data_IF_304733111471
#
_entry.id   IF_304733111471
#
_cell.length_a   1.000
_cell.length_b   1.000
_cell.length_c   1.000
_cell.angle_alpha   90.00
_cell.angle_beta   90.00
_cell.angle_gamma   90.00
#
_symmetry.space_group_name_H-M   'P 1'
#
loop_
_entity.id
_entity.type
_entity.pdbx_description
1 polymer ?
#
# COMPACT_ATOMS: atom_id res chain seq x y z
N UNK A 1 11.21 11.05 -28.81
CA UNK A 1 10.46 9.96 -27.57
C UNK A 1 10.35 9.08 -28.76
N UNK A 2 11.00 8.09 -27.52
CA UNK A 2 11.04 6.59 -28.20
C UNK A 2 9.00 6.07 -28.58
N UNK A 3 8.23 6.38 -29.60
CA UNK A 3 7.03 5.91 -30.10
C UNK A 3 7.05 4.12 -29.22
N UNK A 4 7.70 3.56 -28.13
CA UNK A 4 7.58 2.60 -27.30
C UNK A 4 7.70 2.63 -25.67
N UNK A 5 7.79 4.55 -25.57
CA UNK A 5 8.09 4.51 -24.24
C UNK A 5 7.30 5.59 -23.32
N UNK A 6 5.68 5.91 -24.27
CA UNK A 6 5.04 6.54 -24.01
C UNK A 6 3.83 6.45 -22.41
N UNK A 7 3.83 7.31 -21.75
CA UNK A 7 3.25 6.39 -20.62
C UNK A 7 2.07 5.75 -20.33
N UNK A 8 0.97 5.90 -21.40
CA UNK A 8 0.15 4.99 -21.43
C UNK A 8 0.24 3.85 -22.04
N UNK A 9 1.59 3.40 -23.12
CA UNK A 9 2.06 2.16 -23.30
C UNK A 9 2.66 1.20 -21.96
N UNK A 10 3.34 2.04 -21.41
CA UNK A 10 3.84 1.26 -20.34
C UNK A 10 3.01 0.43 -19.39
N UNK A 11 2.21 1.49 -19.34
CA UNK A 11 0.68 1.06 -18.33
C UNK A 11 0.08 -0.15 -18.78
N UNK A 12 -0.22 0.02 -20.34
CA UNK A 12 -0.51 -0.88 -21.10
C UNK A 12 -0.21 -1.95 -20.48
N UNK A 13 1.19 -2.10 -21.15
CA UNK A 13 1.95 -3.23 -21.07
C UNK A 13 2.57 -3.84 -19.96
N UNK A 14 1.81 -3.48 -18.75
CA UNK A 14 2.25 -4.11 -17.34
C UNK A 14 1.67 -5.62 -17.24
N UNK A 15 3.02 -6.15 -16.46
CA UNK A 15 2.68 -7.80 -16.74
C UNK A 15 1.26 -7.84 -15.19
N UNK A 16 0.45 -8.19 -15.35
CA UNK A 16 -1.23 -8.76 -14.95
C UNK A 16 -0.91 -10.47 -13.78
N UNK A 17 0.54 -11.22 -14.71
CA UNK A 17 -0.03 -12.41 -14.35
C UNK A 17 1.74 -12.96 -12.95
N UNK A 18 1.35 -12.96 -11.88
CA UNK A 18 0.32 -13.19 -11.35
C UNK A 18 -0.77 -11.90 -10.69
N UNK A 19 -2.05 -11.57 -10.79
CA UNK A 19 -2.69 -9.99 -10.78
C UNK A 19 -1.55 -10.23 -8.76
N UNK A 20 -1.15 -11.02 -8.03
CA UNK A 20 -1.47 -10.53 -6.71
C UNK A 20 0.29 -11.24 -6.58
N UNK A 21 0.44 -10.24 -5.42
CA UNK A 21 2.07 -10.42 -4.72
C UNK A 21 2.39 -12.26 -4.12
N UNK A 22 2.57 -13.03 -5.16
CA UNK A 22 2.76 -14.32 -5.12
C UNK A 22 3.88 -14.96 -6.37
N UNK A 23 4.63 -15.66 -5.87
CA UNK A 23 5.57 -16.18 -6.55
C UNK A 23 4.52 -16.99 -7.62
N UNK A 24 5.37 -16.92 -9.04
CA UNK A 24 4.64 -17.88 -10.25
C UNK A 24 4.16 -18.96 -9.57
N UNK A 25 3.22 -19.49 -10.17
CA UNK A 25 2.50 -21.25 -10.54
C UNK A 25 3.29 -22.17 -10.64
N UNK A 26 3.27 -23.07 -9.53
CA UNK A 26 3.83 -24.27 -9.29
C UNK A 26 3.60 -25.46 -9.98
N UNK A 27 4.09 -26.27 -10.70
CA UNK A 27 3.51 -27.70 -10.90
C UNK A 27 3.37 -28.40 -9.95
N UNK A 28 3.84 -28.57 -8.75
CA UNK A 28 3.74 -29.02 -7.42
C UNK A 28 2.19 -28.74 -6.56
N UNK A 29 1.10 -29.55 -6.75
CA UNK A 29 0.01 -29.09 -5.90
C UNK A 29 0.22 -28.96 -4.32
N UNK A 30 1.03 -29.29 -3.66
CA UNK A 30 1.76 -29.25 -2.34
C UNK A 30 1.87 -27.72 -1.77
N UNK A 31 3.01 -27.63 -2.92
CA UNK A 31 3.77 -26.04 -2.72
C UNK A 31 3.09 -25.38 -3.21
N UNK A 32 2.08 -25.26 -4.53
CA UNK A 32 1.24 -24.33 -4.94
C UNK A 32 0.12 -24.06 -4.24
N UNK A 33 -0.52 -24.85 -2.88
CA UNK A 33 -1.44 -24.19 -2.28
C UNK A 33 -0.87 -22.94 -1.14
N UNK A 34 0.56 -23.51 -1.19
CA UNK A 34 0.94 -22.23 -0.15
C UNK A 34 1.50 -20.81 -0.83
N UNK A 35 2.66 -21.30 -2.25
CA UNK A 35 2.73 -20.01 -2.99
C UNK A 35 1.22 -19.26 -3.31
N UNK A 36 0.53 -19.94 -3.49
CA UNK A 36 -0.84 -18.96 -3.86
C UNK A 36 -1.40 -18.26 -2.58
N UNK A 37 -1.16 -18.29 -1.27
CA UNK A 37 -1.39 -17.70 -0.34
C UNK A 37 -0.63 -16.59 -0.07
N UNK A 38 0.60 -16.52 -1.05
CA UNK A 38 1.99 -15.41 -1.09
C UNK A 38 3.32 -16.05 -0.39
N UNK A 39 3.00 -17.22 0.70
CA UNK A 39 4.20 -17.82 1.38
C UNK A 39 5.40 -18.08 0.42
N UNK A 40 6.54 -18.03 0.89
CA UNK A 40 8.31 -18.35 0.05
C UNK A 40 9.29 -19.15 0.93
N UNK A 41 9.29 -20.35 0.66
CA UNK A 41 10.26 -20.87 1.48
C UNK A 41 11.62 -20.52 1.55
N UNK A 42 11.54 -20.30 2.63
CA UNK A 42 13.41 -19.72 3.10
C UNK A 42 13.91 -20.26 3.83
N UNK A 43 15.19 -20.61 3.85
CA UNK A 43 16.42 -21.16 4.67
C UNK A 43 16.07 -20.73 6.26
N UNK A 44 15.80 -21.45 7.24
CA UNK A 44 15.48 -21.06 8.79
C UNK A 44 16.61 -21.59 9.42
N UNK A 45 17.25 -20.71 10.35
CA UNK A 45 18.33 -21.22 11.09
C UNK A 45 17.68 -21.08 12.68
N UNK A 46 17.27 -22.33 13.25
CA UNK A 46 16.71 -23.00 14.91
C UNK A 46 17.35 -22.40 15.33
N UNK A 47 17.03 -21.71 17.04
CA UNK A 47 17.93 -21.36 18.18
C UNK A 47 18.90 -22.14 18.14
N UNK A 48 18.95 -23.94 18.21
CA UNK A 48 19.77 -25.12 18.50
C UNK A 48 21.00 -25.15 17.70
N UNK A 49 21.34 -24.52 16.77
CA UNK A 49 22.18 -24.55 15.33
C UNK A 49 21.57 -25.26 14.08
N UNK A 50 20.89 -26.24 14.45
CA UNK A 50 20.30 -27.10 13.10
C UNK A 50 19.38 -25.90 12.16
N UNK A 51 19.58 -26.24 10.69
CA UNK A 51 19.11 -25.50 9.79
C UNK A 51 17.42 -26.46 8.97
N UNK A 52 17.11 -25.80 8.85
CA UNK A 52 15.86 -26.32 8.15
C UNK A 52 15.25 -24.90 7.10
N UNK A 53 14.09 -25.11 6.25
CA UNK A 53 13.54 -24.67 5.74
C UNK A 53 12.06 -24.35 6.42
N UNK A 54 11.56 -22.53 6.24
CA UNK A 54 10.30 -22.48 6.82
C UNK A 54 9.85 -21.79 6.00
N UNK A 55 8.39 -21.39 5.84
CA UNK A 55 7.85 -20.84 4.97
C UNK A 55 7.67 -19.34 5.48
N UNK A 56 7.97 -18.38 4.78
CA UNK A 56 7.64 -17.13 5.54
C UNK A 56 6.78 -16.26 4.02
N UNK A 57 6.00 -15.80 4.81
CA UNK A 57 4.93 -14.28 4.05
C UNK A 57 4.81 -13.25 4.38
N UNK A 58 5.37 -11.93 3.99
CA UNK A 58 5.30 -10.50 4.65
C UNK A 58 3.40 -10.28 4.97
N UNK A 59 3.69 -8.64 5.02
CA UNK A 59 2.35 -8.18 5.10
C UNK A 59 1.23 -7.92 3.89
N UNK A 60 1.74 -8.07 3.02
CA UNK A 60 1.40 -7.89 1.46
C UNK A 60 0.62 -9.15 0.98
N UNK A 61 -0.41 -9.76 1.56
CA UNK A 61 -0.97 -11.10 1.41
C UNK A 61 -1.85 -11.04 -0.25
N UNK A 62 -2.01 -11.99 -0.83
CA UNK A 62 -2.47 -12.26 -1.63
C UNK A 62 -4.48 -12.31 -1.75
N UNK A 63 -4.64 -11.85 -0.30
CA UNK A 63 -6.29 -12.06 -0.19
C UNK A 63 -6.14 -12.15 1.20
N UNK A 64 -7.38 -12.52 1.80
CA UNK A 64 -7.38 -12.79 3.38
C UNK A 64 -6.61 -13.67 3.71
N UNK A 65 -6.28 -13.40 5.05
CA UNK A 65 -5.24 -14.59 5.77
C UNK A 65 -6.35 -14.53 6.92
N UNK A 66 -6.60 -16.20 6.84
CA UNK A 66 -7.16 -16.89 8.05
C UNK A 66 -6.79 -16.78 9.36
N UNK A 67 -7.13 -16.67 10.77
CA UNK A 67 -6.20 -16.80 11.46
C UNK A 67 -6.76 -16.02 13.12
N UNK A 68 -5.94 -16.23 13.94
CA UNK A 68 -6.23 -15.63 15.15
C UNK A 68 -4.52 -15.65 15.57
N UNK A 69 -4.04 -14.62 16.24
CA UNK A 69 -2.95 -14.10 17.15
C UNK A 69 -3.57 -13.89 18.73
N UNK A 70 -2.70 -14.38 19.68
CA UNK A 70 -2.78 -14.25 21.15
C UNK A 70 -1.39 -13.18 21.12
N UNK A 71 -1.74 -11.91 20.98
CA UNK A 71 -1.47 -11.02 21.66
C UNK A 71 -1.16 -10.53 23.27
N UNK A 72 -0.26 -10.03 23.81
CA UNK A 72 1.20 -9.71 23.30
C UNK A 72 1.73 -11.50 23.73
N UNK A 73 2.72 -11.55 23.09
CA UNK A 73 3.75 -12.98 23.32
C UNK A 73 5.29 -12.21 23.85
N UNK A 74 6.05 -13.26 24.63
CA UNK A 74 6.60 -13.04 25.33
C UNK A 74 8.41 -12.64 25.10
N UNK A 75 7.88 -13.91 23.50
CA UNK A 75 9.41 -14.26 22.46
C UNK A 75 8.88 -14.35 21.40
N UNK A 76 9.43 -14.02 20.36
CA UNK A 76 9.14 -14.26 18.64
C UNK A 76 8.97 -15.75 18.49
N UNK A 77 9.53 -16.58 19.32
CA UNK A 77 9.43 -18.11 19.23
C UNK A 77 7.86 -18.56 19.50
N UNK A 78 7.16 -17.52 20.02
CA UNK A 78 6.00 -18.36 20.66
C UNK A 78 4.64 -17.99 19.32
N UNK A 79 5.05 -16.93 18.26
CA UNK A 79 4.77 -16.90 17.18
C UNK A 79 5.12 -17.82 15.91
N UNK A 80 6.02 -18.25 16.30
CA UNK A 80 6.40 -19.61 15.65
C UNK A 80 5.42 -20.77 15.19
N UNK A 81 4.81 -20.87 13.81
CA UNK A 81 3.92 -22.04 13.67
C UNK A 81 4.40 -22.72 13.12
N UNK A 82 3.50 -24.61 12.92
CA UNK A 82 4.48 -25.42 12.89
C UNK A 82 2.52 -26.36 11.98
N UNK A 83 2.96 -26.06 10.30
CA UNK A 83 2.31 -27.33 9.71
C UNK A 83 2.57 -28.56 10.08
N UNK A 84 1.80 -29.71 10.61
CA UNK A 84 1.62 -30.78 10.35
C UNK A 84 1.63 -31.78 9.04
N UNK A 85 0.74 -30.73 8.60
CA UNK A 85 0.40 -31.86 7.11
C UNK A 85 1.95 -31.74 6.13
N UNK A 86 2.31 -30.01 6.03
CA UNK A 86 3.24 -30.21 5.26
C UNK A 86 4.79 -30.30 5.99
N UNK A 87 4.68 -30.57 7.36
CA UNK A 87 6.16 -30.75 8.23
C UNK A 87 7.14 -29.46 8.33
N UNK A 88 6.82 -28.53 8.32
CA UNK A 88 6.94 -27.06 7.94
C UNK A 88 6.78 -26.05 8.49
N UNK A 89 7.88 -25.60 9.47
CA UNK A 89 7.40 -24.44 10.39
C UNK A 89 7.00 -22.51 9.23
N UNK A 90 6.02 -21.87 9.85
CA UNK A 90 5.78 -20.52 9.15
C UNK A 90 6.36 -19.86 10.18
N UNK A 91 7.44 -18.76 9.79
CA UNK A 91 7.93 -18.53 10.52
C UNK A 91 7.65 -16.63 10.52
N UNK A 92 6.44 -16.44 9.78
CA UNK A 92 5.83 -14.70 9.09
C UNK A 92 5.55 -13.90 10.36
N UNK A 93 5.18 -14.41 11.62
CA UNK A 93 4.68 -13.53 12.69
C UNK A 93 5.65 -13.55 13.73
N UNK A 94 6.73 -14.46 13.94
CA UNK A 94 7.84 -14.39 14.85
C UNK A 94 8.81 -13.22 14.20
N UNK A 95 8.70 -13.21 12.62
CA UNK A 95 9.69 -12.57 11.74
C UNK A 95 9.02 -10.79 12.08
N UNK A 96 7.85 -10.82 11.87
CA UNK A 96 7.17 -9.43 11.62
C UNK A 96 7.80 -8.96 13.48
N UNK A 97 7.69 -9.62 14.44
CA UNK A 97 7.81 -9.23 15.57
C UNK A 97 8.68 -9.02 15.96
N UNK A 98 10.33 -9.85 15.60
CA UNK A 98 11.18 -9.01 15.68
C UNK A 98 11.78 -8.16 14.98
N UNK A 99 11.23 -8.38 13.89
CA UNK A 99 11.23 -6.64 12.87
C UNK A 99 10.84 -5.58 13.52
N UNK A 100 9.68 -5.70 14.01
CA UNK A 100 9.24 -3.96 15.04
C UNK A 100 9.87 -3.74 16.43
N UNK A 101 10.50 -4.99 17.02
CA UNK A 101 11.23 -4.84 18.22
C UNK A 101 12.56 -4.35 17.63
N UNK A 102 13.46 -4.78 16.80
CA UNK A 102 14.48 -4.01 15.68
C UNK A 102 14.52 -2.79 15.17
N UNK A 103 13.05 -1.98 14.67
CA UNK A 103 13.06 -1.00 14.25
C UNK A 103 12.86 0.20 15.12
N UNK A 104 11.97 -0.73 16.62
CA UNK A 104 12.10 0.32 17.45
C UNK A 104 13.22 0.76 18.24
N UNK A 105 14.49 -0.61 18.43
CA UNK A 105 15.67 -0.21 19.26
C UNK A 105 16.32 0.96 18.05
N UNK A 106 16.19 0.72 17.51
CA UNK A 106 17.36 1.15 16.28
C UNK A 106 16.85 2.99 16.27
N UNK A 107 15.65 3.43 16.56
CA UNK A 107 14.94 4.34 17.26
C UNK A 107 15.37 4.60 18.78
N UNK A 108 16.35 5.03 18.94
CA UNK A 108 16.75 5.17 20.36
C UNK A 108 16.14 6.46 20.77
N UNK A 109 15.24 7.34 20.14
CA UNK A 109 14.61 8.33 21.07
C UNK A 109 12.86 7.72 21.13
N UNK A 110 12.60 6.68 20.53
CA UNK A 110 11.11 6.15 20.66
C UNK A 110 11.47 5.12 21.89
N UNK A 111 12.74 4.16 21.34
CA UNK A 111 12.84 2.98 22.25
C UNK A 111 12.98 3.58 23.91
N UNK A 112 13.94 4.74 24.20
CA UNK A 112 14.11 5.22 25.49
C UNK A 112 12.78 6.04 26.28
N UNK A 113 11.75 6.69 25.16
CA UNK A 113 10.67 7.18 25.55
C UNK A 113 9.41 5.93 25.73
N UNK A 114 9.72 4.76 24.94
CA UNK A 114 8.61 4.38 25.44
C UNK A 114 9.04 3.26 26.65
N UNK A 115 10.54 2.68 26.76
CA UNK A 115 10.55 2.20 28.14
C UNK A 115 10.95 3.05 29.33
N UNK A 116 10.62 4.81 29.37
CA UNK A 116 10.60 5.55 30.63
C UNK A 116 9.11 5.29 30.88
N UNK A 117 8.08 5.79 29.74
CA UNK A 117 6.07 6.01 30.20
C UNK A 117 6.20 4.17 30.90
N UNK A 118 6.60 2.92 29.96
CA UNK A 118 6.74 1.87 30.63
C UNK A 118 6.68 1.59 32.28
N UNK A 119 8.01 1.96 32.44
CA UNK A 119 8.43 2.42 34.18
C UNK A 119 7.69 3.46 34.68
N UNK A 120 7.54 4.60 34.53
CA UNK A 120 6.65 5.76 35.02
C UNK A 120 5.09 4.61 35.49
N UNK A 121 4.68 3.93 34.40
CA UNK A 121 3.24 3.57 34.76
C UNK A 121 3.73 2.46 35.96
N UNK A 122 4.34 1.37 35.39
CA UNK A 122 4.87 0.57 36.89
C UNK A 122 5.16 1.09 37.85
N UNK A 123 5.75 2.07 38.51
CA UNK A 123 5.72 2.66 39.58
C UNK A 123 4.48 3.66 39.68
N UNK A 124 3.66 3.90 39.43
CA UNK A 124 2.65 4.33 39.47
C UNK A 124 1.13 3.61 40.15
N UNK A 125 1.57 2.19 39.13
CA UNK A 125 0.93 0.73 40.13
C UNK A 125 1.16 0.59 41.17
N UNK A 126 2.44 0.45 41.34
CA UNK A 126 3.27 0.04 42.82
C UNK A 126 3.07 0.69 43.90
N UNK A 127 3.30 1.97 43.53
CA UNK A 127 2.85 3.10 44.74
C UNK A 127 1.32 3.10 45.07
N UNK A 128 0.10 2.79 43.97
CA UNK A 128 -1.37 2.68 44.19
C UNK A 128 -1.68 1.44 45.09
N UNK A 129 -0.94 0.02 44.69
CA UNK A 129 -0.86 -1.47 45.28
C UNK A 129 -0.21 -0.92 46.89
N UNK A 130 0.86 -0.11 47.34
CA UNK A 130 1.57 -0.03 48.30
C UNK A 130 0.48 1.02 49.10
N UNK A 131 0.22 2.13 48.61
CA UNK A 131 -0.75 2.69 49.45
C UNK A 131 -2.11 2.67 50.04
N UNK A 132 -2.60 1.39 48.97
CA UNK A 132 -3.61 0.54 49.67
C UNK A 132 -3.57 -0.24 51.25
N UNK A 133 -1.49 -1.08 50.89
CA UNK A 133 -1.46 -1.62 51.87
C UNK A 133 -0.98 -1.37 53.34
N UNK A 134 -0.11 0.43 52.97
CA UNK A 134 0.25 0.51 53.92
C UNK A 134 0.50 1.54 54.53
N UNK A 135 0.27 1.73 56.44
CA UNK A 135 0.28 3.35 56.70
C UNK A 135 1.13 4.56 56.71
N UNK A 136 2.41 4.11 55.70
CA UNK A 136 3.20 5.09 54.80
C UNK A 136 2.79 5.88 54.09
N UNK A 137 2.88 7.64 54.40
CA UNK A 137 2.35 8.53 53.54
C UNK A 137 3.41 8.66 52.33
N UNK A 138 2.88 7.32 51.39
CA UNK A 138 3.06 7.58 50.30
C UNK A 138 2.37 8.33 48.84
N UNK A 139 2.75 9.33 48.65
CA UNK A 139 1.89 9.89 47.23
C UNK A 139 2.51 9.54 46.22
N UNK A 140 1.35 8.72 45.15
CA UNK A 140 1.50 8.37 44.28
C UNK A 140 1.31 10.02 43.20
N UNK A 141 2.51 9.71 42.54
CA UNK A 141 2.85 10.59 41.41
C UNK A 141 2.26 9.89 40.00
N UNK A 142 1.43 11.08 39.38
CA UNK A 142 0.46 10.90 38.39
C UNK A 142 1.29 10.73 36.96
N UNK A 143 0.96 9.08 36.48
CA UNK A 143 1.19 8.78 35.39
C UNK A 143 0.41 8.81 34.21
N UNK A 144 0.92 9.73 33.22
CA UNK A 144 -0.04 9.74 32.24
C UNK A 144 -0.43 8.31 31.34
N UNK A 145 -2.28 7.98 31.62
CA UNK A 145 -2.04 6.74 30.78
C UNK A 145 -2.00 6.81 29.70
N UNK A 146 -2.05 7.65 28.65
CA UNK A 146 -1.51 8.21 27.46
C UNK A 146 -0.18 7.61 27.14
N UNK A 147 0.03 6.92 25.71
CA UNK A 147 1.53 6.86 25.80
C UNK A 147 2.20 8.46 24.93
N UNK A 148 3.07 8.25 25.58
CA UNK A 148 3.53 9.87 24.13
C UNK A 148 3.45 10.16 23.04
N UNK A 149 3.31 11.41 22.74
CA UNK A 149 2.79 11.77 21.08
C UNK A 149 3.58 11.15 20.14
N UNK A 150 5.06 11.21 20.78
CA UNK A 150 6.15 10.21 19.66
C UNK A 150 5.94 8.94 19.72
N UNK A 151 5.37 7.90 20.97
CA UNK A 151 5.28 6.81 20.51
C UNK A 151 4.30 6.82 19.71
N UNK A 152 2.88 7.22 19.93
CA UNK A 152 2.08 7.10 19.40
C UNK A 152 2.57 7.33 17.85
N UNK A 153 2.94 8.48 16.91
CA UNK A 153 3.29 8.68 15.81
C UNK A 153 3.93 7.93 15.55
N UNK A 154 4.94 7.04 16.21
CA UNK A 154 5.73 5.60 15.70
C UNK A 154 5.05 4.27 15.09
N UNK A 155 3.94 4.15 16.29
CA UNK A 155 3.11 3.28 15.79
C UNK A 155 2.31 3.54 14.57
N UNK A 156 1.53 4.28 14.34
CA UNK A 156 1.11 4.81 13.16
C UNK A 156 1.73 4.69 12.10
N UNK A 157 3.17 4.86 12.01
CA UNK A 157 4.04 4.84 11.39
C UNK A 157 4.14 3.45 10.71
N UNK A 158 4.73 3.03 11.60
CA UNK A 158 4.78 1.33 11.36
C UNK A 158 3.78 0.09 11.00
N UNK A 159 2.18 1.02 11.14
CA UNK A 159 1.17 0.44 11.07
C UNK A 159 1.00 0.34 9.68
N UNK A 160 1.15 2.18 8.92
CA UNK A 160 1.66 2.48 7.47
C UNK A 160 2.40 1.73 6.60
N UNK A 161 2.83 0.99 7.52
CA UNK A 161 4.50 0.22 6.64
C UNK A 161 5.55 0.82 6.32
N UNK A 162 5.86 2.10 7.30
CA UNK A 162 6.84 3.16 6.88
C UNK A 162 8.25 2.35 7.77
N UNK A 163 9.25 2.70 6.74
CA UNK A 163 10.47 1.95 6.99
C UNK A 163 11.01 0.82 7.44
N UNK A 164 9.63 -0.03 6.53
CA UNK A 164 10.06 -1.32 6.82
C UNK A 164 11.29 -1.98 5.58
N UNK A 165 11.82 -2.77 5.76
CA UNK A 165 12.78 -3.01 4.94
C UNK A 165 11.86 -4.11 3.73
N UNK A 166 12.57 -3.74 2.08
CA UNK A 166 11.80 -4.61 0.92
C UNK A 166 11.52 -5.92 1.04
N UNK A 167 13.11 -6.39 1.71
CA UNK A 167 13.22 -7.56 1.71
C UNK A 167 12.07 -8.34 2.12
N UNK A 168 11.51 -7.59 3.70
CA UNK A 168 10.00 -8.03 4.33
C UNK A 168 8.81 -7.93 3.53
N UNK A 169 8.79 -7.47 2.77
CA UNK A 169 7.80 -6.74 1.89
C UNK A 169 7.38 -7.72 0.68
N UNK A 170 8.46 -8.04 -0.13
CA UNK A 170 9.34 -8.82 -1.27
C UNK A 170 10.29 -9.87 -1.08
N UNK A 171 10.42 -11.07 -0.67
CA UNK A 171 11.05 -11.39 -0.16
C UNK A 171 12.23 -11.91 -1.03
N UNK A 172 11.40 -12.53 -2.37
CA UNK A 172 11.71 -12.67 -3.40
C UNK A 172 11.43 -12.53 -4.89
N UNK A 173 12.83 -12.01 -5.65
CA UNK A 173 11.86 -10.81 -6.74
C UNK A 173 11.44 -11.49 -7.73
N UNK A 174 11.17 -12.61 -8.33
CA UNK A 174 10.18 -13.01 -8.67
C UNK A 174 8.42 -12.71 -8.74
N UNK A 175 8.58 -12.54 -7.73
CA UNK A 175 7.30 -12.05 -6.68
C UNK A 175 6.38 -10.78 -7.64
N UNK A 176 7.81 -9.95 -7.60
CA UNK A 176 7.54 -8.53 -8.85
C UNK A 176 8.44 -8.22 -9.84
N UNK A 177 8.45 -8.88 -10.99
CA UNK A 177 9.51 -8.73 -11.89
C UNK A 177 9.44 -6.96 -12.85
N UNK A 178 10.09 -6.66 -12.94
CA UNK A 178 10.27 -5.31 -14.29
C UNK A 178 9.19 -5.41 -14.99
N UNK A 179 8.50 -4.11 -15.26
CA UNK A 179 7.65 -3.71 -15.94
C UNK A 179 6.01 -4.85 -15.35
N UNK A 180 5.70 -4.66 -14.11
CA UNK A 180 4.41 -5.52 -13.85
C UNK A 180 3.64 -5.01 -12.32
N UNK A 181 2.77 -4.92 -11.97
CA UNK A 181 1.62 -4.56 -11.01
C UNK A 181 1.19 -6.15 -10.49
N UNK A 182 1.06 -5.58 -8.97
CA UNK A 182 0.77 -6.60 -8.32
C UNK A 182 -0.38 -6.07 -7.12
N UNK A 183 -1.23 -6.58 -6.76
CA UNK A 183 -2.35 -6.11 -5.81
C UNK A 183 -2.11 -7.01 -4.56
N UNK A 184 -2.43 -6.51 -3.48
CA UNK A 184 -2.37 -6.91 -2.34
C UNK A 184 -3.57 -6.01 -1.46
N UNK A 185 -3.97 -7.05 -0.22
CA UNK A 185 -4.43 -7.07 1.04
C UNK A 185 -3.58 -7.17 2.24
N UNK A 186 -3.52 -6.21 3.21
CA UNK A 186 -2.33 -6.18 4.29
C UNK A 186 -3.04 -7.07 5.26
N UNK A 187 -1.96 -8.26 5.57
CA UNK A 187 -2.26 -9.14 6.66
C UNK A 187 -2.60 -8.58 8.23
N UNK A 188 -3.82 -7.99 8.34
CA UNK A 188 -3.73 -7.54 9.66
C UNK A 188 -2.84 -8.17 11.00
N UNK A 189 -2.57 -9.77 10.92
CA UNK A 189 -2.39 -10.86 11.99
C UNK A 189 -0.82 -10.01 11.67
N UNK A 190 -0.25 -9.89 10.58
CA UNK A 190 1.69 -9.48 10.23
C UNK A 190 1.79 -7.68 11.46
N UNK A 191 1.18 -7.43 11.09
CA UNK A 191 0.90 -5.87 11.09
C UNK A 191 0.99 -5.79 13.02
N UNK A 192 0.10 -6.87 13.79
CA UNK A 192 -0.77 -6.52 15.15
C UNK A 192 1.17 -7.06 15.73
N UNK A 193 1.42 -8.59 15.14
CA UNK A 193 2.41 -8.76 15.40
C UNK A 193 3.98 -8.03 14.90
N UNK A 194 4.08 -7.06 14.52
CA UNK A 194 5.17 -6.00 14.08
C UNK A 194 4.66 -5.14 15.46
N UNK A 195 3.84 -4.46 15.71
CA UNK A 195 3.07 -3.76 16.91
C UNK A 195 3.73 -4.30 18.05
N UNK A 196 2.89 -5.14 18.70
CA UNK A 196 3.04 -6.01 19.45
C UNK A 196 5.48 -6.38 19.52
N UNK A 197 5.69 -6.85 18.58
CA UNK A 197 6.89 -6.51 18.90
C UNK A 197 7.93 -5.52 19.11
N UNK A 198 7.24 -4.25 18.24
CA UNK A 198 7.87 -2.89 18.91
C UNK A 198 7.36 -2.63 20.28
N UNK A 199 6.47 -2.81 20.80
CA UNK A 199 6.11 -2.41 22.19
C UNK A 199 6.50 -3.53 23.14
N UNK A 200 7.33 -4.84 22.65
CA UNK A 200 8.14 -5.60 23.13
C UNK A 200 9.19 -4.41 24.45
N UNK A 201 9.57 -3.37 23.85
CA UNK A 201 10.78 -2.63 24.89
C UNK A 201 10.32 -2.98 25.92
N UNK A 202 11.39 -3.01 26.86
CA UNK A 202 11.11 -2.67 28.29
C UNK A 202 9.99 -4.86 29.18
N UNK A 203 9.69 -5.57 28.20
CA UNK A 203 9.15 -6.50 28.68
C UNK A 203 10.47 -7.37 29.38
N UNK A 204 11.07 -7.25 30.00
CA UNK A 204 11.80 -8.24 30.50
C UNK A 204 11.57 -9.36 31.23
N UNK A 205 11.04 -9.14 32.26
CA UNK A 205 10.05 -9.98 33.66
C UNK A 205 8.66 -10.76 33.02
N UNK A 206 8.31 -11.77 33.50
CA UNK A 206 7.12 -12.10 34.01
C UNK A 206 6.27 -11.33 34.54
N UNK A 207 6.40 -10.49 35.23
CA UNK A 207 5.76 -9.10 35.74
C UNK A 207 5.70 -8.39 34.67
N UNK A 208 6.57 -7.98 33.89
CA UNK A 208 5.93 -6.65 32.64
C UNK A 208 5.68 -7.20 31.75
N UNK A 209 5.66 -8.70 31.25
CA UNK A 209 4.53 -9.24 30.20
C UNK A 209 3.00 -9.06 30.73
N UNK A 210 2.80 -9.21 32.50
CA UNK A 210 1.66 -9.36 32.71
C UNK A 210 1.21 -8.32 32.46
N UNK A 211 1.55 -7.15 33.25
CA UNK A 211 1.32 -5.64 32.96
C UNK A 211 1.53 -5.02 31.80
N UNK A 212 1.64 -5.69 30.33
CA UNK A 212 1.27 -5.33 28.90
C UNK A 212 0.10 -5.75 28.51
N UNK A 213 -0.09 -7.44 29.14
CA UNK A 213 -1.59 -7.94 28.96
C UNK A 213 -2.70 -7.45 29.92
N UNK A 214 -2.07 -6.76 30.97
CA UNK A 214 -3.45 -6.26 31.48
C UNK A 214 -3.29 -4.81 30.63
N UNK A 215 -2.53 -3.92 30.60
CA UNK A 215 -2.86 -2.80 30.01
C UNK A 215 -3.35 -2.98 28.77
N UNK A 216 -3.03 -3.67 27.34
CA UNK A 216 -3.49 -3.92 26.20
C UNK A 216 -4.90 -4.43 26.53
N UNK A 217 -5.47 -5.39 27.43
CA UNK A 217 -7.04 -5.45 27.75
C UNK A 217 -7.73 -4.57 28.00
N UNK A 218 -7.25 -3.43 28.73
CA UNK A 218 -8.34 -2.21 29.68
C UNK A 218 -8.13 -1.30 28.91
N UNK A 219 -6.78 -0.61 27.60
CA UNK A 219 -6.73 0.64 27.43
C UNK A 219 -7.22 0.24 25.88
N UNK A 220 -8.26 1.42 25.42
CA UNK A 220 -8.84 1.47 24.41
C UNK A 220 -8.23 1.87 23.12
N UNK A 221 -6.97 2.76 23.62
CA UNK A 221 -6.12 3.38 22.79
C UNK A 221 -4.81 2.96 23.11
N UNK A 222 -4.17 1.43 23.50
CA UNK A 222 -2.76 1.09 23.20
C UNK A 222 -2.66 1.09 22.09
N UNK A 223 -0.86 1.80 21.68
CA UNK A 223 -0.54 1.98 20.73
C UNK A 223 -0.44 1.15 19.76
N UNK A 224 -0.32 -0.38 20.64
CA UNK A 224 0.27 -1.50 20.26
C UNK A 224 -1.17 -2.22 19.61
N UNK A 225 -1.92 -2.35 19.56
CA UNK A 225 -3.35 -2.73 19.25
C UNK A 225 -4.21 -1.85 18.67
N UNK A 226 -4.51 -2.25 17.28
CA UNK A 226 -5.14 -1.77 15.98
C UNK A 226 -6.67 -1.64 16.69
N UNK A 227 -7.28 -0.50 16.31
CA UNK A 227 -8.52 -0.46 16.19
C UNK A 227 -9.67 -0.86 15.19
N UNK A 228 -10.08 -2.08 14.83
CA UNK A 228 -10.72 -2.46 14.12
C UNK A 228 -11.52 -1.45 13.33
N UNK A 229 -12.48 -0.86 14.11
CA UNK A 229 -13.31 -0.06 13.49
C UNK A 229 -12.74 1.58 12.40
N UNK A 230 -11.09 1.51 12.98
CA UNK A 230 -10.54 2.63 11.77
C UNK A 230 -9.80 2.37 10.99
N UNK A 231 -9.51 1.01 11.10
CA UNK A 231 -8.64 0.21 9.99
C UNK A 231 -9.36 -1.52 9.69
N UNK A 232 -10.69 -1.29 8.91
CA UNK A 232 -11.31 -1.98 8.88
C UNK A 232 -10.35 -3.49 7.64
N UNK A 233 -10.21 -2.84 6.56
CA UNK A 233 -9.66 -3.49 5.32
C UNK A 233 -8.29 -2.73 4.84
N UNK A 234 -7.22 -3.03 4.50
CA UNK A 234 -6.19 -2.02 4.00
C UNK A 234 -6.01 -2.82 2.67
N UNK A 235 -5.90 -2.11 1.46
CA UNK A 235 -5.74 -3.08 0.37
C UNK A 235 -4.74 -2.05 -0.85
N UNK A 236 -3.92 -2.64 -1.52
CA UNK A 236 -3.17 -1.60 -2.28
C UNK A 236 -2.34 -2.90 -3.77
N UNK A 237 -1.17 -2.13 -4.24
CA UNK A 237 -0.57 -2.46 -5.62
C UNK A 237 1.00 -2.27 -4.70
N UNK A 238 1.27 -3.01 -5.74
CA UNK A 238 3.13 -2.45 -5.48
C UNK A 238 2.75 -2.44 -7.56
N UNK A 239 3.71 -1.56 -7.55
CA UNK A 239 4.34 -0.72 -9.01
C UNK A 239 5.84 -1.43 -9.48
N UNK A 240 6.33 -2.16 -9.95
CA UNK A 240 7.36 -1.73 -10.50
C UNK A 240 7.93 -1.97 -11.84
N UNK A 241 7.85 -0.27 -12.11
CA UNK A 241 7.61 0.17 -13.76
C UNK A 241 8.99 1.20 -14.07
N UNK A 242 9.85 0.89 -15.17
CA UNK A 242 9.96 2.48 -15.29
C UNK A 242 9.26 3.68 -15.83
N UNK A 243 7.95 3.88 -15.68
CA UNK A 243 6.92 4.51 -15.48
C UNK A 243 6.85 5.26 -14.08
N UNK A 244 6.77 4.18 -13.40
CA UNK A 244 7.61 5.20 -11.79
C UNK A 244 8.99 5.96 -11.87
N UNK A 245 9.64 5.71 -12.45
CA UNK A 245 11.07 6.82 -12.56
C UNK A 245 10.25 7.85 -13.66
N UNK A 246 10.39 7.51 -14.65
CA UNK A 246 9.71 8.70 -15.91
C UNK A 246 8.64 9.75 -15.40
N UNK A 247 7.43 9.63 -14.77
CA UNK A 247 6.82 10.51 -14.14
C UNK A 247 6.74 10.82 -12.95
N UNK A 248 7.62 11.56 -12.40
CA UNK A 248 7.55 11.99 -10.48
C UNK A 248 6.51 11.94 -10.39
N UNK A 249 5.88 13.13 -11.17
CA UNK A 249 4.64 13.28 -10.84
C UNK A 249 2.86 12.75 -10.86
N UNK A 250 3.09 11.78 -10.67
CA UNK A 250 2.20 10.64 -10.74
C UNK A 250 1.44 10.29 -10.05
N UNK A 251 -0.25 10.28 -10.24
CA UNK A 251 -0.76 10.45 -9.54
C UNK A 251 -1.75 8.94 -9.60
N UNK A 252 -2.30 8.81 -8.27
CA UNK A 252 -2.88 7.32 -8.18
C UNK A 252 -4.57 7.56 -7.58
N UNK A 253 -5.35 7.31 -7.76
CA UNK A 253 -6.94 7.18 -7.49
C UNK A 253 -7.70 5.81 -7.98
N UNK A 254 -7.99 5.02 -6.26
CA UNK A 254 -8.61 3.90 -6.06
C UNK A 254 -10.20 4.15 -6.03
N UNK A 255 -10.93 3.00 -6.55
CA UNK A 255 -12.39 3.29 -6.43
C UNK A 255 -12.71 1.68 -5.89
N UNK A 256 -13.57 1.08 -5.25
CA UNK A 256 -14.53 -0.15 -4.57
C UNK A 256 -14.80 -0.17 -5.09
N UNK A 257 -15.83 -0.13 -7.04
CA UNK A 257 -16.35 -0.70 -7.91
C UNK A 257 -15.48 -1.18 -8.93
N UNK A 258 -15.72 -2.09 -9.74
CA UNK A 258 -15.34 -2.04 -11.08
C UNK A 258 -15.74 -1.59 -12.39
N UNK A 259 -15.01 -0.63 -13.05
CA UNK A 259 -15.70 0.48 -14.00
C UNK A 259 -15.11 0.22 -15.44
N UNK A 260 -15.31 -0.86 -16.44
CA UNK A 260 -15.33 -1.14 -17.60
C UNK A 260 -14.47 0.29 -18.32
N UNK A 261 -15.20 1.59 -18.19
CA UNK A 261 -15.41 2.54 -19.13
C UNK A 261 -13.87 3.42 -18.47
N UNK A 262 -12.82 4.28 -19.76
CA UNK A 262 -11.94 5.39 -18.58
C UNK A 262 -13.02 6.46 -18.13
N UNK A 263 -14.21 6.58 -18.33
CA UNK A 263 -14.76 7.92 -17.87
C UNK A 263 -14.79 8.39 -16.55
N UNK A 264 -15.30 9.57 -16.20
CA UNK A 264 -15.09 10.65 -14.97
C UNK A 264 -15.94 9.27 -14.18
N UNK A 265 -15.27 8.90 -13.21
CA UNK A 265 -16.32 8.26 -12.20
C UNK A 265 -16.67 9.44 -10.96
N UNK A 266 -17.33 9.03 -10.37
CA UNK A 266 -18.19 10.20 -9.07
C UNK A 266 -17.09 9.75 -7.71
N UNK A 267 -16.88 11.22 -7.27
CA UNK A 267 -16.15 11.03 -6.00
C UNK A 267 -16.03 10.05 -4.98
N UNK A 268 -17.59 9.82 -4.88
CA UNK A 268 -18.30 8.91 -4.18
C UNK A 268 -18.11 7.50 -3.82
N UNK A 269 -17.37 6.94 -5.06
CA UNK A 269 -17.05 5.90 -5.19
C UNK A 269 -15.37 5.75 -4.74
N UNK A 270 -14.45 6.85 -4.57
CA UNK A 270 -13.31 6.89 -4.34
C UNK A 270 -13.09 6.24 -3.32
N UNK A 271 -11.37 5.50 -3.28
CA UNK A 271 -11.22 5.08 -2.28
C UNK A 271 -10.19 5.73 -1.33
N UNK A 272 -10.34 6.01 0.19
CA UNK A 272 -9.39 7.19 0.71
C UNK A 272 -7.86 6.35 0.52
N UNK A 273 -6.80 7.09 -0.24
CA UNK A 273 -4.66 6.99 -0.29
C UNK A 273 -4.61 6.91 1.37
N UNK A 274 -4.20 6.02 1.85
CA UNK A 274 -4.02 6.36 3.13
C UNK A 274 -2.24 6.61 2.88
N UNK A 275 -1.75 6.03 1.68
CA UNK A 275 -0.08 5.89 1.63
C UNK A 275 -0.02 5.90 -0.04
N UNK A 276 1.10 6.32 -0.35
CA UNK A 276 2.04 6.78 -1.86
C UNK A 276 3.44 7.09 -1.67
N UNK A 277 3.89 5.91 -1.82
CA UNK A 277 5.33 6.14 -1.71
C UNK A 277 6.30 5.45 -2.28
N UNK A 278 7.45 5.90 -3.17
CA UNK A 278 8.18 5.51 -3.72
C UNK A 278 9.27 4.36 -3.02
N UNK A 279 9.42 3.15 -3.27
CA UNK A 279 10.14 2.43 -2.36
C UNK A 279 11.61 2.22 -2.65
N UNK A 280 11.59 2.79 -4.66
CA UNK A 280 13.09 2.79 -4.75
C UNK A 280 12.42 3.41 -6.23
N UNK A 281 13.54 3.98 -7.20
CA UNK A 281 13.05 4.58 -8.57
C UNK A 281 12.20 3.94 -9.02
N UNK A 282 12.07 3.03 -9.37
CA UNK A 282 11.18 2.19 -10.07
C UNK A 282 9.74 1.41 -9.80
N UNK A 283 9.93 1.68 -8.05
CA UNK A 283 9.04 0.49 -7.24
C UNK A 283 7.77 1.62 -6.73
N UNK A 284 7.19 2.10 -6.90
CA UNK A 284 5.72 2.25 -6.66
C UNK A 284 4.88 1.40 -5.19
N UNK A 285 4.85 1.90 -3.83
CA UNK A 285 3.91 1.28 -2.91
C UNK A 285 2.70 2.34 -2.71
N UNK A 286 1.17 1.82 -3.18
CA UNK A 286 0.04 2.79 -2.85
C UNK A 286 -1.02 1.42 -1.65
N UNK A 287 -1.48 2.11 -0.61
CA UNK A 287 -2.23 1.93 0.24
C UNK A 287 -3.20 2.61 0.20
N UNK A 288 -4.57 1.49 0.57
CA UNK A 288 -5.74 2.47 0.12
C UNK A 288 -6.89 1.59 2.16
N UNK A 289 -7.44 2.40 2.03
CA UNK A 289 -8.51 2.49 3.38
C UNK A 289 -9.72 1.74 3.25
N UNK A 290 -9.58 0.71 2.46
CA UNK A 290 -10.84 -0.66 1.76
C UNK A 290 -10.15 -1.19 1.07
N UNK A 291 -11.66 -1.99 0.40
CA UNK A 291 -10.96 -3.25 -0.73
C UNK A 291 -10.84 -2.57 -2.10
N UNK A 292 -9.77 -1.88 -3.04
CA UNK A 292 -9.97 -1.86 -4.25
C UNK A 292 -10.35 -2.51 -5.17
N UNK A 293 -10.90 -2.25 -5.90
CA UNK A 293 -11.48 -2.99 -7.50
C UNK A 293 -11.11 -2.62 -8.69
N UNK A 294 -10.60 -1.05 -8.49
CA UNK A 294 -10.37 -0.12 -9.82
C UNK A 294 -9.45 0.61 -9.56
N UNK A 295 -8.16 0.62 -10.33
CA UNK A 295 -6.78 1.92 -9.95
C UNK A 295 -7.18 2.47 -11.57
N UNK A 296 -6.67 3.85 -11.43
CA UNK A 296 -6.26 4.85 -12.17
C UNK A 296 -5.24 5.72 -11.82
N UNK A 297 -4.24 5.27 -12.56
CA UNK A 297 -2.94 5.99 -12.86
C UNK A 297 -3.23 6.91 -14.30
N UNK A 298 -2.78 8.19 -13.30
CA UNK A 298 -2.88 9.36 -14.45
C UNK A 298 -1.48 10.73 -13.46
N UNK A 299 -1.35 11.13 -14.58
CA UNK A 299 -0.41 12.16 -14.30
C UNK A 299 -0.81 13.37 -13.69
N UNK A 300 -0.09 14.43 -12.91
CA UNK A 300 -0.84 15.91 -12.32
C UNK A 300 -1.05 16.84 -13.64
N UNK A 301 -2.15 17.35 -13.29
CA UNK A 301 -3.08 17.93 -14.07
C UNK A 301 -2.14 19.61 -14.07
N UNK A 302 -1.14 19.65 -14.98
CA UNK A 302 -0.24 20.88 -14.73
C UNK A 302 -0.73 22.03 -15.55
N UNK A 303 -1.24 21.57 -17.07
CA UNK A 303 -1.44 22.51 -18.05
C UNK A 303 -2.24 22.35 -19.12
N UNK A 304 -3.54 22.82 -19.22
CA UNK A 304 -4.20 22.56 -20.51
C UNK A 304 -3.82 22.92 -21.57
N UNK A 305 -3.96 21.70 -22.72
CA UNK A 305 -3.04 21.84 -24.05
C UNK A 305 -4.12 21.58 -24.96
N UNK A 306 -3.89 21.82 -26.25
CA UNK A 306 -4.67 21.13 -27.17
C UNK A 306 -3.59 20.14 -27.92
N UNK A 307 -4.34 18.88 -28.29
CA UNK A 307 -3.48 17.51 -28.50
C UNK A 307 -4.54 17.34 -29.82
N UNK A 308 -4.03 15.79 -30.21
CA UNK A 308 -4.49 14.62 -30.85
C UNK A 308 -4.40 13.60 -30.57
N UNK A 309 -5.06 12.51 -30.28
CA UNK A 309 -4.64 11.44 -29.91
C UNK A 309 -4.39 10.23 -31.03
N UNK A 310 -3.81 9.48 -31.13
CA UNK A 310 -2.90 8.34 -32.08
C UNK A 310 -4.09 7.38 -31.87
N UNK A 311 -4.50 6.87 -33.39
CA UNK A 311 -5.83 5.64 -33.05
C UNK A 311 -4.81 4.12 -32.83
N UNK A 312 -6.09 3.82 -32.03
CA UNK A 312 -5.36 2.09 -31.15
C UNK A 312 -5.24 1.25 -32.38
N UNK A 313 -5.24 1.22 -33.97
CA UNK A 313 -5.27 0.12 -34.54
C UNK A 313 -3.94 1.05 -35.36
N UNK A 314 -3.24 1.81 -35.20
CA UNK A 314 -2.38 2.37 -36.36
C UNK A 314 -1.66 3.75 -35.86
N UNK A 315 -0.42 3.43 -35.41
CA UNK A 315 0.35 4.72 -34.60
C UNK A 315 0.84 5.70 -35.70
N UNK A 316 0.28 5.47 -37.04
CA UNK A 316 0.82 6.99 -38.16
C UNK A 316 -0.92 7.32 -38.12
N UNK A 317 -1.61 7.13 -37.72
CA UNK A 317 -2.93 7.71 -37.91
C UNK A 317 -3.75 8.79 -36.30
N UNK A 318 -3.36 9.86 -36.57
CA UNK A 318 -3.81 10.35 -35.57
C UNK A 318 -5.63 10.87 -35.82
N UNK A 319 -6.13 11.00 -34.70
CA UNK A 319 -7.80 11.23 -34.53
C UNK A 319 -8.28 12.01 -33.20
N UNK A 320 -9.18 13.12 -33.16
CA UNK A 320 -9.55 13.86 -32.33
C UNK A 320 -11.20 13.44 -31.95
N UNK A 321 -11.29 13.00 -30.88
CA UNK A 321 -12.27 13.49 -30.36
C UNK A 321 -13.19 14.84 -29.65
N UNK A 322 -13.64 15.79 -30.19
CA UNK A 322 -13.78 16.76 -29.90
C UNK A 322 -14.84 16.82 -28.67
N UNK A 323 -14.56 17.85 -27.41
CA UNK A 323 -14.90 18.02 -26.07
C UNK A 323 -16.78 18.37 -26.61
N UNK A 324 -17.91 18.02 -26.13
CA UNK A 324 -19.26 18.67 -25.99
C UNK A 324 -18.79 20.16 -25.08
N UNK A 325 -19.72 21.05 -25.70
CA UNK A 325 -19.63 22.16 -25.00
C UNK A 325 -19.57 22.67 -23.43
N UNK A 326 -20.18 21.23 -22.56
CA UNK A 326 -19.94 21.39 -21.47
C UNK A 326 -18.57 20.45 -20.70
N UNK A 327 -18.07 20.45 -21.88
CA UNK A 327 -16.99 19.68 -21.30
C UNK A 327 -16.37 18.26 -21.15
N UNK A 328 -17.79 17.61 -21.76
CA UNK A 328 -17.66 15.81 -21.48
C UNK A 328 -16.54 15.38 -22.58
N UNK A 329 -16.14 14.47 -22.74
CA UNK A 329 -15.58 13.83 -24.06
C UNK A 329 -16.44 13.02 -24.48
N UNK A 330 -17.58 13.22 -24.99
CA UNK A 330 -18.57 12.67 -25.88
C UNK A 330 -19.03 13.11 -27.18
N UNK A 331 -18.31 14.27 -27.64
CA UNK A 331 -18.36 15.17 -28.87
C UNK A 331 -17.96 13.80 -30.29
N UNK A 332 -18.34 14.94 -31.13
CA UNK A 332 -18.13 13.77 -33.11
C UNK A 332 -16.48 13.59 -32.70
N UNK A 333 -16.14 12.60 -33.10
CA UNK A 333 -14.73 11.91 -33.44
C UNK A 333 -14.16 12.42 -34.81
N UNK A 334 -13.36 13.21 -35.10
CA UNK A 334 -12.81 13.71 -36.22
C UNK A 334 -11.36 12.61 -36.92
N UNK A 335 -11.75 11.85 -37.84
CA UNK A 335 -11.12 10.66 -38.30
C UNK A 335 -11.05 10.40 -39.54
N UNK A 336 -10.54 10.77 -40.43
CA UNK A 336 -8.87 11.08 -40.48
C UNK A 336 -9.18 12.77 -39.81
N UNK A 337 -7.76 12.84 -39.01
CA UNK A 337 -7.66 14.68 -39.08
C UNK A 337 -7.14 15.13 -40.01
N UNK A 338 -7.72 16.58 -40.52
CA UNK A 338 -7.50 17.09 -41.61
C UNK A 338 -6.02 17.81 -41.79
N UNK A 339 -5.25 17.41 -42.52
CA UNK A 339 -3.80 18.20 -42.36
C UNK A 339 -4.15 19.15 -43.98
N UNK A 340 -3.51 20.59 -43.42
CA UNK A 340 -3.40 21.47 -44.23
C UNK A 340 -1.43 21.30 -44.78
N UNK A 341 -0.90 20.81 -44.22
CA UNK A 341 0.73 19.70 -44.33
C UNK A 341 1.09 18.70 -43.71
N UNK A 342 0.82 17.65 -44.45
CA UNK A 342 1.05 16.69 -43.27
C UNK A 342 2.50 16.56 -43.14
N UNK A 343 3.64 16.84 -44.01
CA UNK A 343 5.25 16.94 -43.77
C UNK A 343 5.39 17.65 -42.40
N UNK A 344 4.95 18.73 -42.52
CA UNK A 344 5.15 19.71 -41.18
C UNK A 344 4.02 19.73 -40.04
N UNK A 345 3.18 18.50 -40.80
CA UNK A 345 2.01 18.19 -39.82
C UNK A 345 1.57 19.32 -38.86
N UNK A 346 0.84 20.23 -39.83
CA UNK A 346 0.44 21.44 -39.56
C UNK A 346 -1.37 20.90 -40.23
N UNK A 347 -2.24 21.10 -39.26
CA UNK A 347 -3.71 20.63 -39.06
C UNK A 347 -4.77 21.83 -39.98
N UNK A 348 -5.62 21.44 -40.49
CA UNK A 348 -6.85 22.21 -40.97
C UNK A 348 -7.61 22.79 -40.06
N UNK A 349 -7.36 23.51 -39.61
CA UNK A 349 -8.22 24.07 -37.85
C UNK A 349 -9.62 24.43 -38.87
N UNK A 350 -9.69 24.83 -39.90
CA UNK A 350 -11.36 25.00 -40.72
C UNK A 350 -12.27 24.05 -40.78
N UNK A 351 -11.52 22.69 -41.17
CA UNK A 351 -12.75 21.63 -41.18
C UNK A 351 -12.73 21.10 -40.06
N UNK A 352 -12.01 20.76 -39.20
CA UNK A 352 -12.25 20.73 -37.75
C UNK A 352 -13.39 21.44 -37.27
N UNK A 353 -13.06 22.68 -37.31
CA UNK A 353 -14.17 23.43 -36.83
C UNK A 353 -15.68 23.00 -37.01
N UNK A 354 -15.55 22.68 -38.53
CA UNK A 354 -16.60 22.40 -38.77
C UNK A 354 -17.62 21.18 -38.69
N UNK A 355 -16.94 20.46 -37.70
CA UNK A 355 -17.62 19.46 -37.16
C UNK A 355 -18.20 20.13 -35.65
N UNK A 356 -17.85 21.15 -35.18
CA UNK A 356 -19.23 21.59 -33.67
C UNK A 356 -19.92 21.97 -34.18
N UNK A 357 -21.12 21.85 -33.62
CA UNK A 357 -22.70 22.48 -33.36
C UNK A 357 -22.29 23.93 -33.92
N UNK A 358 -23.13 24.24 -34.84
CA UNK A 358 -23.23 25.61 -35.42
C UNK A 358 -23.51 26.69 -34.13
N UNK A 359 -24.47 26.10 -32.88
CA UNK A 359 -24.47 26.90 -31.74
C UNK A 359 -22.97 27.25 -30.99
N UNK A 360 -21.88 26.46 -31.17
CA UNK A 360 -20.62 26.81 -31.14
C UNK A 360 -19.88 27.11 -31.31
N UNK A 361 -20.01 27.70 -32.77
CA UNK A 361 -18.96 27.77 -33.93
C UNK A 361 -18.18 29.49 -33.32
N UNK A 362 -17.49 29.53 -32.40
CA UNK A 362 -16.97 30.41 -31.72
C UNK A 362 -15.78 30.11 -31.59
N UNK A 363 -14.54 30.52 -31.64
CA UNK A 363 -13.29 30.74 -30.72
C UNK A 363 -12.89 30.18 -29.31
N UNK A 364 -14.04 30.47 -28.20
CA UNK A 364 -13.50 30.01 -27.23
C UNK A 364 -14.51 28.33 -27.02
N UNK A 365 -15.35 28.27 -27.88
CA UNK A 365 -16.35 26.87 -27.78
C UNK A 365 -15.02 25.59 -28.79
N UNK A 366 -14.29 25.91 -29.91
CA UNK A 366 -13.47 25.65 -30.41
C UNK A 366 -11.99 24.93 -29.35
N UNK A 367 -11.46 26.24 -28.78
CA UNK A 367 -10.87 25.93 -27.80
C UNK A 367 -11.41 25.01 -26.72
N UNK A 368 -12.73 24.93 -26.30
CA UNK A 368 -13.25 24.06 -25.02
C UNK A 368 -12.91 22.50 -25.52
N UNK A 369 -13.50 22.08 -26.97
CA UNK A 369 -13.60 21.14 -27.73
C UNK A 369 -12.17 20.92 -27.86
N UNK A 370 -10.91 21.13 -28.14
CA UNK A 370 -9.82 20.95 -28.35
C UNK A 370 -8.89 20.35 -27.21
N UNK A 371 -9.31 21.32 -25.98
CA UNK A 371 -8.63 20.51 -25.06
C UNK A 371 -8.66 19.19 -24.67
N UNK A 372 -7.05 18.73 -24.55
CA UNK A 372 -6.71 17.62 -24.02
C UNK A 372 -6.56 17.66 -22.29
N UNK A 373 -7.61 16.39 -22.06
CA UNK A 373 -6.84 16.20 -20.86
C UNK A 373 -5.70 15.04 -20.30
N UNK A 374 -5.24 15.13 -18.87
CA UNK A 374 -4.01 14.60 -18.36
C UNK A 374 -4.39 12.81 -18.84
N UNK A 375 -3.44 12.11 -19.56
CA UNK A 375 -3.62 10.84 -19.87
C UNK A 375 -3.83 10.25 -18.61
N UNK A 376 -4.48 9.17 -18.59
CA UNK A 376 -5.12 8.66 -17.63
C UNK A 376 -5.40 7.31 -17.92
N UNK A 377 -5.27 6.08 -17.33
CA UNK A 377 -5.22 4.61 -17.80
C UNK A 377 -5.77 3.76 -16.62
N UNK A 378 -6.28 2.72 -16.78
CA UNK A 378 -7.45 2.42 -15.74
C UNK A 378 -6.96 0.80 -15.61
N UNK A 379 -6.78 0.43 -14.49
CA UNK A 379 -6.57 -0.89 -14.34
C UNK A 379 -7.81 -1.90 -13.23
N UNK A 380 -7.82 -2.88 -13.79
CA UNK A 380 -9.33 -3.04 -13.21
C UNK A 380 -8.81 -4.92 -12.66
#
# INVERSE_FOLDING_TARGET
VDPEQTFRQLAQQLNHSPSTVRLPANDNPAAEAYLALGYVPLPHSLRQGSTTVSWYHGPLAPGITPGDLSLPVRTADDLLRYDPEAGLFDGSYAAAWELGRLLTLQNGRVATALAQWKLAHRRHLCCMETAIHSHLPFQALPADEAAPELVQAWFAQLANLEGIPFNYLIPEEAMLPPESIRFFQIDPLWIDALLDGAFSIGRVTQHDYRLDCEHTAMAADHPAVRDPAVHPTVSGFLLRSELVAGWPGLRVDGYDQVFDTEGVVAEENKVELVRMVRLSANVLLCLFAGAVKTVDLHLQPETIHFGVDVARDDPERYVKQLRAPNGASNGPTVDPLPWRDAAQRVLEISTIAGHLPAAANNGAAFAVAMIEGVEKVRLT
#
